data_IF_948293513652
#
_entry.id   IF_948293513652
#
_cell.length_a   1.000
_cell.length_b   1.000
_cell.length_c   1.000
_cell.angle_alpha   90.00
_cell.angle_beta   90.00
_cell.angle_gamma   90.00
#
_symmetry.space_group_name_H-M   'P 1'
#
loop_
_entity.id
_entity.type
_entity.pdbx_description
1 polymer ?
#
# COMPACT_ATOMS: atom_id res chain seq x y z
N UNK A 1 7.59 -0.86 -18.88
CA UNK A 1 7.55 0.20 -18.08
C UNK A 1 6.35 0.53 -18.06
N UNK A 2 5.76 0.68 -18.68
CA UNK A 2 4.25 0.91 -19.19
C UNK A 2 3.16 0.43 -18.46
N UNK A 3 2.90 -0.51 -18.18
CA UNK A 3 2.37 -1.86 -17.41
C UNK A 3 2.58 -1.30 -15.89
N UNK A 4 3.91 -1.70 -15.42
CA UNK A 4 3.89 -0.92 -13.90
C UNK A 4 3.47 0.09 -13.62
N UNK A 5 3.65 1.33 -14.48
CA UNK A 5 3.37 2.51 -13.94
C UNK A 5 1.92 2.72 -14.42
N UNK A 6 1.04 2.20 -15.23
CA UNK A 6 -0.54 1.75 -14.88
C UNK A 6 -1.21 0.98 -13.84
N UNK A 7 -0.27 -0.09 -12.97
CA UNK A 7 -0.47 -0.58 -12.27
C UNK A 7 -0.22 -0.06 -10.98
N UNK A 8 0.48 0.71 -10.95
CA UNK A 8 1.00 1.39 -9.71
C UNK A 8 0.15 2.41 -9.24
N UNK A 9 -0.27 3.35 -10.31
CA UNK A 9 -1.20 4.14 -10.36
C UNK A 9 -2.49 3.93 -10.01
N UNK A 10 -3.22 3.00 -10.80
CA UNK A 10 -4.91 2.22 -10.18
C UNK A 10 -4.56 1.68 -9.02
N UNK A 11 -3.58 0.61 -8.09
CA UNK A 11 -3.28 0.60 -7.05
C UNK A 11 -3.56 1.66 -6.32
N UNK A 12 -2.54 2.82 -6.02
CA UNK A 12 -3.03 3.65 -5.48
C UNK A 12 -3.82 4.71 -5.50
N UNK A 13 -4.56 4.64 -6.09
CA UNK A 13 -5.84 5.43 -6.67
C UNK A 13 -6.40 4.65 -6.10
N UNK A 14 -6.76 3.01 -6.43
CA UNK A 14 -7.74 2.28 -5.26
C UNK A 14 -7.47 2.45 -3.60
N UNK A 15 -6.32 1.85 -3.43
CA UNK A 15 -6.12 2.18 -1.96
C UNK A 15 -6.63 3.63 -1.31
N UNK A 16 -6.53 4.76 -1.90
CA UNK A 16 -6.62 5.61 -1.35
C UNK A 16 -8.16 5.90 -1.09
N UNK A 17 -9.15 5.30 -2.43
CA UNK A 17 -10.40 5.34 -2.22
C UNK A 17 -10.92 4.42 -0.74
N UNK A 18 -10.46 3.32 -1.21
CA UNK A 18 -10.70 1.81 0.31
C UNK A 18 -10.10 2.76 1.59
N UNK A 19 -9.29 3.49 1.78
CA UNK A 19 -9.07 4.07 3.00
C UNK A 19 -9.86 5.22 3.11
N UNK A 20 -10.45 6.36 2.47
CA UNK A 20 -11.34 7.32 2.56
C UNK A 20 -12.32 6.29 2.85
N UNK A 21 -12.52 5.09 2.43
CA UNK A 21 -13.97 4.18 2.67
C UNK A 21 -14.30 3.66 4.32
N UNK A 22 -13.04 3.38 4.46
CA UNK A 22 -12.80 2.46 5.80
C UNK A 22 -12.56 3.40 7.03
N UNK A 23 -12.39 4.79 6.68
CA UNK A 23 -12.15 5.83 7.60
C UNK A 23 -13.64 6.25 7.31
N UNK A 24 -14.71 6.38 6.57
CA UNK A 24 -16.00 6.53 6.30
C UNK A 24 -16.88 5.70 6.94
N UNK A 25 -16.31 4.69 7.11
CA UNK A 25 -17.12 3.28 7.71
C UNK A 25 -16.96 3.34 9.62
N UNK A 26 -15.95 4.09 9.75
CA UNK A 26 -14.89 4.30 10.87
C UNK A 26 -14.37 2.76 11.44
N UNK A 27 -14.06 2.26 10.51
CA UNK A 27 -13.23 1.21 9.91
C UNK A 27 -11.98 1.04 10.75
N UNK A 28 -11.46 1.86 10.29
CA UNK A 28 -9.68 3.04 11.03
C UNK A 28 -10.43 4.04 11.60
N UNK A 29 -9.13 3.75 12.81
CA UNK A 29 -9.15 4.94 13.91
C UNK A 29 -8.30 6.43 13.81
N UNK A 30 -7.09 5.92 12.70
CA UNK A 30 -6.60 7.12 12.07
C UNK A 30 -6.78 7.77 10.70
N UNK A 31 -7.07 9.32 10.17
CA UNK A 31 -6.87 9.43 9.08
C UNK A 31 -5.49 9.71 8.42
N UNK A 32 -5.86 9.27 6.83
CA UNK A 32 -4.65 9.32 5.64
C UNK A 32 -4.00 10.54 5.84
N UNK A 33 -4.24 11.59 5.51
CA UNK A 33 -4.29 12.82 5.94
C UNK A 33 -3.93 13.67 7.52
N UNK A 34 -4.26 12.98 8.43
CA UNK A 34 -3.79 13.15 9.19
C UNK A 34 -2.50 13.68 10.32
N UNK A 35 -1.23 12.72 8.81
CA UNK A 35 0.02 12.81 9.52
C UNK A 35 0.61 13.77 8.93
N UNK A 36 -0.03 14.51 7.93
CA UNK A 36 0.45 15.87 7.23
C UNK A 36 0.45 17.00 8.35
N UNK A 37 -0.51 17.43 9.60
CA UNK A 37 -1.19 17.83 10.64
C UNK A 37 -0.36 17.50 11.60
N UNK A 38 -0.32 16.33 12.05
CA UNK A 38 0.74 15.93 12.63
C UNK A 38 2.49 16.08 12.65
N UNK A 39 3.07 16.16 11.53
CA UNK A 39 4.18 16.80 11.16
C UNK A 39 4.67 17.98 11.00
N UNK A 40 3.19 18.75 10.91
CA UNK A 40 3.29 20.34 10.93
C UNK A 40 3.55 20.70 8.53
N UNK A 41 2.89 19.43 8.37
CA UNK A 41 3.40 19.84 6.51
C UNK A 41 2.54 20.34 5.86
N UNK A 42 2.85 20.93 5.25
CA UNK A 42 1.38 21.72 4.04
C UNK A 42 0.48 22.29 4.74
N UNK A 43 0.47 23.08 6.40
CA UNK A 43 -0.61 22.93 7.20
C UNK A 43 -1.39 24.58 6.28
N UNK A 44 -0.87 25.22 5.12
CA UNK A 44 -1.57 26.07 4.57
C UNK A 44 -2.47 25.91 3.23
N UNK A 45 -2.25 24.33 3.06
CA UNK A 45 -2.65 23.76 1.63
C UNK A 45 -3.85 23.56 1.60
N UNK A 46 -5.04 22.98 0.28
CA UNK A 46 -6.01 22.60 0.65
C UNK A 46 -6.02 21.06 0.67
N UNK A 47 -6.90 20.75 1.13
CA UNK A 47 -7.41 18.93 1.19
C UNK A 47 -7.23 18.50 0.33
N UNK A 48 -7.65 19.16 -1.35
CA UNK A 48 -7.23 18.48 -2.26
C UNK A 48 -6.23 18.05 -2.40
N UNK A 49 -5.59 19.15 -2.23
CA UNK A 49 -3.74 19.01 -2.68
C UNK A 49 -3.17 17.71 -1.56
N UNK A 50 -3.35 17.90 -0.43
CA UNK A 50 -3.28 16.58 0.53
C UNK A 50 -3.57 15.42 0.07
N UNK A 51 -4.59 15.12 -0.48
CA UNK A 51 -5.06 14.10 -1.29
C UNK A 51 -4.46 13.32 -1.97
N UNK A 52 -3.98 14.33 -3.54
CA UNK A 52 -3.42 14.03 -4.46
C UNK A 52 -1.71 13.97 -4.08
N UNK A 53 -1.24 14.50 -3.16
CA UNK A 53 -0.05 14.28 -2.83
C UNK A 53 -0.24 12.62 -1.70
N UNK A 54 -0.94 12.32 -0.93
CA UNK A 54 -0.66 11.36 -0.80
C UNK A 54 -1.00 10.23 -1.72
N UNK A 55 -1.84 10.44 -2.74
CA UNK A 55 -2.20 9.45 -3.67
C UNK A 55 -0.87 9.32 -4.75
N UNK A 56 -0.09 10.11 -4.86
CA UNK A 56 1.28 10.55 -4.80
C UNK A 56 2.21 9.99 -4.77
N UNK A 57 2.19 9.79 -3.63
CA UNK A 57 3.38 8.91 -2.66
C UNK A 57 3.07 7.62 -2.75
N UNK A 58 1.43 7.20 -2.46
CA UNK A 58 1.35 5.65 -2.62
C UNK A 58 1.93 4.99 -4.17
N UNK A 59 1.45 5.97 -5.20
CA UNK A 59 2.34 5.57 -6.46
C UNK A 59 3.58 5.07 -6.47
N UNK A 60 3.97 6.55 -5.88
CA UNK A 60 5.52 5.88 -6.50
C UNK A 60 6.18 4.98 -5.10
N UNK A 61 5.67 4.48 -4.07
CA UNK A 61 5.91 3.54 -3.49
C UNK A 61 5.30 2.06 -3.77
N UNK A 62 4.13 2.13 -4.79
CA UNK A 62 3.36 1.06 -6.02
C UNK A 62 4.45 1.00 -6.65
N UNK A 63 5.26 1.63 -7.34
CA UNK A 63 5.97 1.57 -8.87
C UNK A 63 7.21 1.09 -8.03
N UNK A 64 7.73 1.50 -6.70
CA UNK A 64 9.09 1.05 -6.87
C UNK A 64 9.19 -0.81 -6.19
N UNK A 65 7.57 -1.06 -5.37
CA UNK A 65 6.93 -2.13 -4.87
C UNK A 65 7.42 -3.25 -6.03
N UNK A 66 6.77 -2.48 -7.21
CA UNK A 66 6.61 -3.29 -8.74
C UNK A 66 7.74 -3.87 -9.41
N UNK A 67 9.05 -2.41 -9.41
CA UNK A 67 9.94 -2.55 -10.17
C UNK A 67 10.57 -3.84 -9.35
N UNK A 68 10.52 -3.51 -7.81
CA UNK A 68 11.58 -4.76 -6.69
C UNK A 68 11.20 -6.35 -6.88
N UNK A 69 9.62 -6.50 -7.47
CA UNK A 69 9.02 -7.82 -7.37
C UNK A 69 9.71 -8.38 -8.12
N UNK A 70 9.60 -7.78 -9.52
CA UNK A 70 10.35 -8.95 -10.36
C UNK A 70 11.31 -9.17 -10.93
N UNK A 71 12.16 -9.05 -9.70
CA UNK A 71 13.83 -9.79 -9.21
C UNK A 71 13.65 -10.68 -8.45
N UNK A 72 11.98 -10.99 -7.92
CA UNK A 72 11.77 -11.76 -6.65
C UNK A 72 10.94 -12.68 -7.55
N UNK A 73 10.34 -13.38 -8.46
CA UNK A 73 9.77 -13.52 -9.54
C UNK A 73 9.56 -15.39 -9.53
N UNK A 74 10.08 -15.50 -8.53
CA UNK A 74 10.55 -17.04 -7.94
C UNK A 74 9.52 -17.34 -6.35
N UNK A 75 9.48 -16.20 -5.69
CA UNK A 75 8.24 -16.36 -4.30
C UNK A 75 7.28 -15.96 -4.91
N UNK A 76 6.28 -17.14 -4.53
CA UNK A 76 4.56 -17.25 -4.73
C UNK A 76 4.21 -15.83 -4.29
N UNK A 77 3.27 -15.04 -5.06
CA UNK A 77 2.96 -13.56 -4.81
C UNK A 77 2.00 -13.80 -3.55
N UNK A 78 1.43 -14.83 -3.28
CA UNK A 78 0.46 -14.80 -2.19
C UNK A 78 1.12 -14.69 -0.96
N UNK A 79 2.57 -15.35 -0.70
CA UNK A 79 3.25 -15.37 0.28
C UNK A 79 4.13 -14.50 0.22
N UNK A 80 5.06 -13.36 -0.61
CA UNK A 80 5.83 -12.27 -0.48
C UNK A 80 4.51 -10.97 -0.10
N UNK A 81 2.70 -11.17 -0.63
CA UNK A 81 2.01 -9.92 -0.46
C UNK A 81 1.29 -10.20 1.16
N UNK A 82 1.35 -11.10 1.63
CA UNK A 82 0.68 -11.44 2.97
C UNK A 82 1.63 -11.18 3.69
N UNK A 83 2.98 -11.67 4.08
CA UNK A 83 4.09 -11.23 4.86
C UNK A 83 4.84 -9.72 4.87
N UNK A 84 4.80 -9.19 3.65
CA UNK A 84 5.09 -8.06 3.26
C UNK A 84 3.92 -6.81 3.66
N UNK A 85 2.51 -6.97 3.49
CA UNK A 85 1.48 -6.81 3.68
C UNK A 85 1.50 -6.88 5.26
N UNK A 86 1.58 -7.72 6.03
CA UNK A 86 1.34 -7.84 7.47
C UNK A 86 2.03 -6.44 7.98
N UNK A 87 3.83 -6.90 7.48
CA UNK A 87 4.57 -5.92 7.75
C UNK A 87 4.02 -4.67 7.87
N UNK A 88 4.03 -3.87 7.14
CA UNK A 88 3.79 -2.70 6.32
C UNK A 88 2.73 -2.16 7.24
N UNK A 89 1.81 -3.54 7.18
CA UNK A 89 0.10 -2.56 8.07
C UNK A 89 0.48 -2.42 9.52
N UNK A 90 0.87 -3.36 10.12
CA UNK A 90 1.08 -3.50 11.08
C UNK A 90 1.83 -2.15 11.50
N UNK A 91 3.25 -1.70 11.22
CA UNK A 91 4.10 -0.86 11.22
C UNK A 91 3.90 -0.03 11.05
N UNK A 92 2.61 0.68 10.01
CA UNK A 92 1.69 1.65 9.26
C UNK A 92 0.82 2.51 10.90
N UNK A 93 0.13 1.20 11.48
CA UNK A 93 -1.06 1.41 12.17
C UNK A 93 -0.03 1.86 13.54
N UNK A 94 0.80 1.09 13.42
CA UNK A 94 1.76 1.56 15.31
C UNK A 94 1.83 2.70 15.08
N UNK A 95 2.88 3.30 14.21
CA UNK A 95 2.46 4.76 13.91
C UNK A 95 2.18 5.68 14.19
N UNK A 96 0.82 5.39 12.69
CA UNK A 96 -0.89 6.13 13.15
C UNK A 96 -0.90 6.04 14.50
N UNK A 97 -1.24 5.49 15.52
CA UNK A 97 -1.81 5.20 16.44
C UNK A 97 -0.79 5.98 17.55
N UNK A 98 0.77 5.58 17.71
CA UNK A 98 1.55 5.78 18.62
C UNK A 98 1.11 5.00 19.60
N UNK A 99 1.10 3.51 19.09
CA UNK A 99 0.85 2.32 20.16
C UNK A 99 2.60 1.94 21.13
N UNK A 100 2.11 1.67 22.50
CA UNK A 100 3.33 1.34 23.28
C UNK A 100 3.15 0.10 22.69
N UNK A 101 4.79 -0.96 22.88
CA UNK A 101 5.00 -1.70 22.87
C UNK A 101 4.41 -2.98 23.91
N UNK A 102 3.20 -3.35 23.77
CA UNK A 102 1.84 -3.79 24.47
C UNK A 102 1.25 -4.99 24.10
N UNK A 103 1.13 -5.72 24.24
CA UNK A 103 0.05 -7.24 23.37
C UNK A 103 -1.45 -6.52 23.49
N UNK A 104 -1.38 -5.84 24.63
CA UNK A 104 -2.43 -5.21 24.15
C UNK A 104 -2.90 -4.18 23.26
N UNK A 105 -1.97 -3.38 22.30
CA UNK A 105 -2.06 -2.95 21.59
C UNK A 105 -2.60 -3.86 19.84
N UNK A 106 -2.16 -4.68 19.76
CA UNK A 106 -2.28 -5.33 18.93
C UNK A 106 -4.18 -5.29 18.58
N UNK A 107 -4.23 -4.97 19.59
CA UNK A 107 -5.92 -5.31 19.58
C UNK A 107 -6.75 -4.01 18.53
N UNK A 108 -5.82 -3.27 18.72
CA UNK A 108 -6.17 -1.85 17.64
C UNK A 108 -5.82 -1.86 16.93
N UNK A 109 -5.21 -2.61 15.73
CA UNK A 109 -4.67 -2.74 14.54
C UNK A 109 -6.12 -3.14 13.63
N UNK A 110 -6.71 -2.57 12.92
CA UNK A 110 -7.63 -2.61 11.95
C UNK A 110 -7.50 -3.71 10.75
N UNK A 111 -8.19 -4.62 10.96
CA UNK A 111 -8.02 -6.14 10.32
C UNK A 111 -8.67 -5.62 8.55
N UNK A 112 -9.58 -4.31 8.59
CA UNK A 112 -10.12 -4.19 7.54
C UNK A 112 -8.92 -3.87 6.53
N UNK A 113 -7.81 -2.71 7.03
CA UNK A 113 -7.14 -1.94 6.60
C UNK A 113 -5.95 -2.78 6.11
N UNK A 114 -5.92 -4.09 6.73
CA UNK A 114 -4.84 -4.95 6.82
C UNK A 114 -5.18 -5.38 5.45
N UNK A 115 -6.28 -6.34 5.50
CA UNK A 115 -6.98 -6.97 4.53
C UNK A 115 -6.78 -6.05 2.93
N UNK A 116 -7.20 -4.89 2.54
CA UNK A 116 -7.12 -4.09 1.50
C UNK A 116 -5.40 -4.05 1.09
N UNK A 117 -5.00 -3.86 2.14
CA UNK A 117 -3.27 -3.45 1.72
C UNK A 117 -2.72 -4.91 1.28
N UNK A 118 -3.27 -6.02 1.72
CA UNK A 118 -2.76 -7.06 1.37
C UNK A 118 -3.47 -7.89 -0.12
N UNK A 119 -4.40 -7.45 -0.18
CA UNK A 119 -4.90 -7.43 -1.48
C UNK A 119 -4.23 -7.19 -2.52
N UNK A 120 -4.20 -5.40 -2.25
CA UNK A 120 -3.83 -4.75 -3.40
C UNK A 120 -2.50 -4.90 -3.74
N UNK A 121 -1.42 -5.35 -2.61
CA UNK A 121 -0.48 -5.98 -3.15
C UNK A 121 -0.10 -7.25 -3.61
N UNK A 122 -0.90 -8.02 -3.00
CA UNK A 122 -1.35 -9.18 -4.02
C UNK A 122 -1.69 -8.46 -5.87
N UNK A 123 -2.15 -8.07 -5.88
CA UNK A 123 -2.48 -7.59 -7.37
C UNK A 123 -1.88 -7.09 -8.08
N UNK A 124 -0.96 -6.28 -7.64
CA UNK A 124 0.73 -5.19 -7.87
C UNK A 124 1.92 -6.63 -7.96
N UNK A 125 2.10 -7.73 -7.07
CA UNK A 125 2.63 -8.63 -7.20
C UNK A 125 2.39 -10.02 -8.24
N UNK A 126 1.39 -10.13 -8.41
CA UNK A 126 0.85 -11.31 -8.98
C UNK A 126 0.87 -10.24 -10.86
N UNK A 127 0.73 -9.10 -10.96
CA UNK A 127 0.75 -8.21 -12.07
C UNK A 127 2.15 -8.46 -12.57
N UNK A 128 3.32 -8.40 -11.54
CA UNK A 128 4.65 -7.80 -11.55
C UNK A 128 5.42 -9.51 -12.59
N UNK A 129 4.87 -10.46 -11.31
CA UNK A 129 5.25 -11.98 -11.97
C UNK A 129 5.07 -12.43 -12.91
N UNK A 130 3.55 -12.05 -13.52
CA UNK A 130 2.60 -12.77 -14.53
C UNK A 130 3.80 -11.90 -16.10
N UNK A 131 4.46 -10.78 -15.74
CA UNK A 131 4.73 -10.15 -16.58
C UNK A 131 6.27 -10.52 -16.96
N UNK A 132 6.89 -10.76 -16.16
CA UNK A 132 7.92 -11.12 -15.84
C UNK A 132 8.38 -12.65 -16.46
N UNK A 133 7.63 -13.39 -16.06
CA UNK A 133 7.36 -14.55 -16.47
C UNK A 133 6.99 -15.12 -18.30
N UNK A 134 6.07 -14.27 -18.51
CA UNK A 134 6.15 -13.97 -20.34
C UNK A 134 7.59 -13.47 -20.86
N UNK A 135 7.86 -12.23 -20.44
CA UNK A 135 8.92 -11.59 -21.08
C UNK A 135 10.32 -12.86 -20.74
N UNK A 136 10.00 -13.68 -19.94
CA UNK A 136 11.28 -15.03 -19.70
C UNK A 136 10.92 -16.13 -20.67
N UNK A 137 9.98 -16.38 -20.89
CA UNK A 137 9.32 -17.56 -21.48
C UNK A 137 9.33 -17.17 -23.31
N UNK A 138 9.26 -15.56 -23.79
CA UNK A 138 9.56 -14.82 -25.00
C UNK A 138 10.61 -14.81 -25.17
N UNK A 139 11.98 -15.03 -24.23
CA UNK A 139 13.60 -15.45 -24.20
C UNK A 139 13.96 -16.42 -24.62
N UNK A 140 13.34 -17.56 -24.50
CA UNK A 140 13.77 -19.20 -24.29
C UNK A 140 13.06 -19.57 -25.88
N UNK A 141 12.29 -19.19 -26.39
CA UNK A 141 11.74 -19.11 -28.19
C UNK A 141 12.42 -18.48 -29.04
#
# INVERSE_FOLDING_TARGET
MKIGTITSLVNALVLALCLKGLHYFNLIKWHPIGFYKKWGWFEESSKLFHWTFFIFLLFIIGLFVYMTMRYVYVIPAVFSSLLLGLFVTILLEWIALDLPLQLSSFKKLSIPFIVVVVCLLRFLLETANFHQREHTAQKVN
#
